data_IF_760179897303
#
_entry.id   IF_760179897303
#
_cell.length_a   1.000
_cell.length_b   1.000
_cell.length_c   1.000
_cell.angle_alpha   90.00
_cell.angle_beta   90.00
_cell.angle_gamma   90.00
#
_symmetry.space_group_name_H-M   'P 1'
#
loop_
_entity.id
_entity.type
_entity.pdbx_description
1 polymer ?
#
# COMPACT_ATOMS: atom_id res chain seq x y z
N UNK A 1 -17.48 -3.80 -19.93
CA UNK A 1 -15.93 -2.93 -19.45
C UNK A 1 -14.89 -3.80 -19.01
N UNK A 2 -13.68 -3.51 -19.84
CA UNK A 2 -12.87 -4.46 -19.67
C UNK A 2 -12.11 -3.70 -19.11
N UNK A 3 -10.93 -4.34 -18.23
CA UNK A 3 -9.79 -3.52 -17.57
C UNK A 3 -8.15 -4.20 -18.39
N UNK A 4 -7.25 -3.46 -18.32
CA UNK A 4 -6.24 -3.74 -18.63
C UNK A 4 -4.92 -3.55 -17.83
N UNK A 5 -3.99 -4.42 -17.63
CA UNK A 5 -2.68 -4.85 -15.92
C UNK A 5 -1.98 -4.35 -17.06
N UNK A 6 -1.02 -3.16 -16.78
CA UNK A 6 0.73 -2.81 -17.18
C UNK A 6 1.02 -2.55 -16.21
N UNK A 7 2.34 -2.16 -16.34
CA UNK A 7 3.25 -0.95 -15.89
C UNK A 7 2.95 0.26 -16.13
N UNK A 8 2.78 1.20 -15.36
CA UNK A 8 2.31 2.54 -15.85
C UNK A 8 3.21 3.03 -16.96
N UNK A 9 3.61 4.23 -17.47
CA UNK A 9 4.41 5.23 -17.86
C UNK A 9 4.41 6.53 -16.59
N UNK A 10 5.88 6.78 -17.15
CA UNK A 10 6.51 8.25 -16.25
C UNK A 10 4.93 9.04 -15.90
N UNK A 11 4.28 9.92 -17.15
CA UNK A 11 3.56 10.52 -17.24
C UNK A 11 1.61 9.65 -16.45
N UNK A 12 1.99 8.74 -16.33
CA UNK A 12 0.62 7.99 -15.29
C UNK A 12 0.87 8.06 -13.97
N UNK A 13 2.07 8.62 -13.15
CA UNK A 13 2.71 8.62 -12.17
C UNK A 13 1.47 9.94 -11.33
N UNK A 14 0.96 10.52 -11.60
CA UNK A 14 0.12 11.62 -11.12
C UNK A 14 -1.42 10.74 -11.11
N UNK A 15 -1.97 10.41 -12.03
CA UNK A 15 -2.81 9.74 -12.13
C UNK A 15 -3.20 8.68 -10.83
N UNK A 16 -1.81 7.89 -10.76
CA UNK A 16 -1.53 7.02 -9.66
C UNK A 16 -1.65 7.77 -7.97
N UNK A 17 -1.18 8.64 -7.83
CA UNK A 17 -1.09 9.50 -6.84
C UNK A 17 -2.79 9.97 -6.39
N UNK A 18 -3.52 10.20 -7.59
CA UNK A 18 -4.51 10.98 -7.70
C UNK A 18 -5.68 9.87 -7.28
N UNK A 19 -5.52 8.49 -7.59
CA UNK A 19 -6.30 7.61 -7.02
C UNK A 19 -6.04 6.93 -5.63
N UNK A 20 -4.79 7.06 -5.49
CA UNK A 20 -4.35 7.26 -4.22
C UNK A 20 -5.20 7.83 -3.51
N UNK A 21 -5.18 9.13 -3.31
CA UNK A 21 -5.51 9.93 -2.52
C UNK A 21 -7.14 9.65 -2.50
N UNK A 22 -7.58 9.88 -3.69
CA UNK A 22 -9.54 9.53 -3.44
C UNK A 22 -9.94 8.12 -2.77
N UNK A 23 -9.21 7.08 -3.18
CA UNK A 23 -9.47 5.51 -2.46
C UNK A 23 -9.01 5.47 -0.70
N UNK A 24 -8.32 6.61 -0.46
CA UNK A 24 -8.19 6.92 1.07
C UNK A 24 -8.71 8.00 1.78
N UNK A 25 -9.19 8.92 1.09
CA UNK A 25 -10.20 10.05 1.38
C UNK A 25 -11.14 10.11 3.15
N UNK A 26 -11.77 8.55 2.96
CA UNK A 26 -11.89 7.66 4.15
C UNK A 26 -10.82 7.45 5.48
N UNK A 27 -10.20 7.27 5.06
CA UNK A 27 -8.80 6.94 5.52
C UNK A 27 -8.22 7.69 6.48
N UNK A 28 -8.53 7.01 7.91
CA UNK A 28 -8.39 8.10 9.01
C UNK A 28 -7.00 8.38 9.53
N UNK A 29 -6.01 7.52 9.10
CA UNK A 29 -4.14 7.87 9.13
C UNK A 29 -4.26 8.84 8.23
N UNK A 30 -4.43 9.03 6.91
CA UNK A 30 -4.28 9.41 6.30
C UNK A 30 -4.58 11.06 6.43
N UNK A 31 -5.32 11.30 6.87
CA UNK A 31 -6.18 12.78 7.38
C UNK A 31 -4.95 13.27 8.64
N UNK A 32 -4.57 12.01 9.48
CA UNK A 32 -4.03 12.93 10.90
C UNK A 32 -2.56 12.91 10.28
N UNK A 33 -1.58 12.05 9.13
CA UNK A 33 -0.84 12.50 8.73
C UNK A 33 -0.56 13.51 8.20
N UNK A 34 -1.89 14.08 7.17
CA UNK A 34 -1.70 14.95 6.30
C UNK A 34 -3.09 15.87 6.41
N UNK A 35 -3.56 16.49 7.37
CA UNK A 35 -4.59 17.40 8.00
C UNK A 35 -5.01 18.29 7.36
N UNK A 36 -3.87 19.02 6.28
CA UNK A 36 -4.76 20.35 5.51
C UNK A 36 -4.44 20.07 3.90
N UNK A 37 -5.06 21.19 3.30
CA UNK A 37 -4.86 21.06 1.74
C UNK A 37 -3.15 20.82 1.22
N UNK A 38 -2.52 21.88 2.45
CA UNK A 38 -1.14 21.67 1.54
C UNK A 38 -0.49 20.41 2.02
N UNK A 39 -1.18 19.73 3.05
CA UNK A 39 0.29 18.63 3.32
C UNK A 39 -0.69 17.33 2.34
N UNK A 40 -2.00 17.27 1.95
CA UNK A 40 -2.20 16.51 1.34
C UNK A 40 -1.92 17.14 0.09
N UNK A 41 -1.39 18.02 -0.68
CA UNK A 41 -0.76 18.60 -1.61
C UNK A 41 0.76 18.23 -2.19
N UNK A 42 1.50 18.17 -0.69
CA UNK A 42 2.51 17.42 -0.64
C UNK A 42 2.28 15.96 -1.27
N UNK A 43 2.01 15.35 -0.11
CA UNK A 43 1.95 13.90 -0.49
C UNK A 43 0.95 13.35 -1.53
N UNK A 44 0.55 14.05 -2.04
CA UNK A 44 0.17 13.74 -3.84
C UNK A 44 1.55 13.83 -4.69
N UNK A 45 2.50 15.28 -4.72
CA UNK A 45 3.46 15.02 -5.26
C UNK A 45 4.10 14.10 -5.04
N UNK A 46 4.56 13.48 -3.22
CA UNK A 46 5.38 12.75 -2.63
C UNK A 46 4.84 11.38 -3.34
N UNK A 47 3.48 10.90 -3.06
CA UNK A 47 3.09 9.46 -4.29
C UNK A 47 3.64 9.49 -5.62
N UNK A 48 3.57 10.70 -5.96
CA UNK A 48 4.14 10.55 -7.93
C UNK A 48 5.17 10.33 -7.78
N UNK A 49 6.14 11.47 -7.06
CA UNK A 49 8.05 10.79 -7.03
C UNK A 49 8.11 9.12 -6.91
N UNK A 50 7.15 9.27 -5.64
CA UNK A 50 7.16 7.42 -5.32
C UNK A 50 7.05 6.62 -6.08
N UNK A 51 6.12 6.83 -7.45
CA UNK A 51 5.51 5.83 -8.36
C UNK A 51 7.03 5.70 -8.98
N UNK A 52 7.44 7.39 -9.79
CA UNK A 52 8.67 6.55 -10.36
C UNK A 52 9.98 6.20 -10.17
N UNK A 53 10.21 5.98 -8.73
CA UNK A 53 10.93 5.22 -7.70
C UNK A 53 10.84 3.93 -8.12
N UNK A 54 9.11 3.58 -7.86
CA UNK A 54 8.91 2.16 -8.16
C UNK A 54 8.95 1.48 -9.96
N UNK A 55 9.22 2.66 -10.34
CA UNK A 55 9.24 2.23 -12.29
C UNK A 55 10.95 1.72 -12.29
N UNK A 56 11.84 2.26 -11.20
CA UNK A 56 13.13 2.41 -11.80
C UNK A 56 13.81 1.45 -11.07
N UNK A 57 13.63 1.21 -9.85
CA UNK A 57 14.22 0.02 -8.50
C UNK A 57 13.73 -1.09 -9.02
N UNK A 58 14.77 -1.91 -9.04
CA UNK A 58 14.83 -3.58 -8.86
C UNK A 58 13.87 -4.24 -7.75
N UNK A 59 13.44 -3.97 -7.31
CA UNK A 59 13.25 -4.25 -5.41
C UNK A 59 12.10 -3.63 -5.10
N UNK A 60 11.36 -2.57 -6.15
CA UNK A 60 9.80 -2.51 -6.56
C UNK A 60 9.35 -2.58 -7.55
N UNK A 61 7.97 -2.45 -7.38
CA UNK A 61 6.72 -2.55 -8.43
C UNK A 61 5.85 -1.67 -8.36
N UNK A 62 5.04 -1.27 -9.43
CA UNK A 62 4.10 -0.56 -9.75
C UNK A 62 3.25 -1.36 -10.63
N UNK A 63 2.22 -1.66 -10.60
CA UNK A 63 1.38 -2.02 -11.86
C UNK A 63 -0.20 -1.14 -11.42
N UNK A 64 -0.65 -0.62 -12.89
CA UNK A 64 -2.22 -0.12 -12.87
C UNK A 64 -2.91 -1.36 -13.51
N UNK A 65 -4.11 -0.90 -13.27
CA UNK A 65 -5.34 -1.45 -14.07
C UNK A 65 -6.18 -0.06 -14.61
N UNK A 66 -5.95 0.08 -15.68
CA UNK A 66 -6.81 0.65 -16.74
C UNK A 66 -7.75 -0.17 -17.58
N UNK A 67 -8.80 1.51 -17.22
CA UNK A 67 -10.50 1.08 -18.25
C UNK A 67 -9.54 0.95 -19.81
N UNK A 68 -10.25 -0.15 -20.33
CA UNK A 68 -9.97 -0.22 -21.90
C UNK A 68 -10.64 0.95 -22.92
N UNK A 69 -11.40 1.43 -22.78
CA UNK A 69 -12.35 2.04 -22.91
C UNK A 69 -12.05 3.73 -22.90
N UNK A 70 -11.69 4.29 -21.96
CA UNK A 70 -11.25 5.50 -21.55
C UNK A 70 -9.62 5.57 -22.28
N UNK A 71 -8.92 5.04 -20.87
CA UNK A 71 -7.32 4.67 -20.95
C UNK A 71 -7.11 5.18 -19.85
N UNK A 72 -8.04 5.30 -18.93
CA UNK A 72 -7.83 6.15 -17.78
C UNK A 72 -7.48 4.85 -16.54
N UNK A 73 -6.48 5.54 -15.57
CA UNK A 73 -5.65 4.51 -14.22
C UNK A 73 -6.86 4.64 -13.67
N UNK A 74 -7.52 3.43 -12.92
CA UNK A 74 -8.84 3.14 -12.13
C UNK A 74 -7.95 2.17 -11.10
N UNK A 75 -7.16 1.85 -10.96
CA UNK A 75 -6.76 0.90 -9.81
C UNK A 75 -4.57 0.91 -9.68
N UNK A 76 -4.77 0.94 -8.41
CA UNK A 76 -3.00 0.28 -8.81
C UNK A 76 -2.48 0.12 -7.39
N UNK A 77 -1.74 -1.10 -7.69
CA UNK A 77 -0.77 -1.53 -6.56
C UNK A 77 0.70 -1.12 -6.60
N UNK A 78 1.59 -1.14 -5.73
CA UNK A 78 2.87 -0.51 -5.52
C UNK A 78 2.82 -2.02 -4.07
N UNK A 79 4.23 -2.45 -4.64
CA UNK A 79 4.80 -3.39 -3.65
C UNK A 79 6.36 -2.87 -3.38
N UNK A 80 7.05 -3.64 -2.37
CA UNK A 80 8.99 -3.76 -2.25
C UNK A 80 9.02 -4.85 -2.07
N UNK A 81 9.82 -5.53 -2.28
CA UNK A 81 10.62 -6.70 -2.11
C UNK A 81 11.44 -6.84 -1.28
N UNK A 82 11.76 -7.31 0.02
CA UNK A 82 12.20 -7.07 1.12
C UNK A 82 13.14 -8.28 0.79
N UNK A 83 14.59 -7.99 0.79
CA UNK A 83 15.88 -8.99 1.31
C UNK A 83 16.41 -9.23 1.93
N UNK A 84 17.19 -9.97 3.16
CA UNK A 84 18.14 -10.07 4.16
C UNK A 84 19.26 -9.11 3.81
N UNK A 85 19.60 -8.09 4.60
CA UNK A 85 20.95 -7.08 4.44
C UNK A 85 20.64 -6.15 3.14
N UNK A 86 19.65 -5.81 3.02
CA UNK A 86 19.52 -4.61 2.53
C UNK A 86 18.92 -3.61 3.84
N UNK A 87 19.37 -2.20 3.66
CA UNK A 87 19.36 -1.44 4.71
C UNK A 87 17.99 -0.96 3.85
N UNK A 88 16.82 -0.49 4.67
CA UNK A 88 15.97 -0.33 4.68
C UNK A 88 16.00 1.28 4.73
N UNK A 89 16.41 2.06 5.17
CA UNK A 89 16.20 3.32 5.53
C UNK A 89 16.91 4.41 5.31
N UNK A 90 16.87 5.04 4.01
CA UNK A 90 16.90 6.07 3.83
C UNK A 90 16.01 7.25 4.97
N UNK A 91 16.20 7.96 5.85
CA UNK A 91 15.61 8.84 6.66
C UNK A 91 14.59 9.58 5.89
N UNK A 92 13.65 9.84 5.57
CA UNK A 92 12.73 10.37 4.96
C UNK A 92 12.49 11.54 5.77
N UNK A 93 13.56 12.70 5.92
CA UNK A 93 12.61 14.61 6.08
C UNK A 93 11.32 14.35 5.74
N UNK A 94 10.05 14.42 6.21
CA UNK A 94 9.11 15.15 6.38
C UNK A 94 8.73 16.80 6.62
N UNK A 95 8.13 17.23 6.18
CA UNK A 95 8.21 18.36 6.05
C UNK A 95 7.20 18.82 7.06
N UNK A 96 6.96 20.53 7.80
CA UNK A 96 6.53 20.15 9.06
C UNK A 96 4.85 20.39 8.63
N UNK A 97 4.31 19.97 7.90
CA UNK A 97 2.87 20.40 6.96
C UNK A 97 2.44 18.48 7.35
N UNK A 98 3.56 17.83 7.36
CA UNK A 98 3.28 16.01 7.58
C UNK A 98 3.52 15.96 9.27
N UNK A 99 2.43 15.63 10.12
CA UNK A 99 2.48 14.97 11.46
C UNK A 99 3.64 13.97 11.76
N UNK A 100 5.08 13.96 11.26
CA UNK A 100 5.77 12.98 12.05
C UNK A 100 5.44 12.28 13.58
N UNK A 101 4.81 12.80 14.59
CA UNK A 101 4.30 12.08 15.46
C UNK A 101 3.54 11.36 14.95
N UNK A 102 2.67 11.07 14.24
CA UNK A 102 1.95 10.06 13.20
C UNK A 102 2.71 9.07 12.75
N UNK A 103 3.37 9.13 11.95
CA UNK A 103 4.17 8.85 10.85
C UNK A 103 5.02 8.05 11.25
N UNK A 104 6.27 8.55 11.98
CA UNK A 104 7.27 7.66 12.46
C UNK A 104 6.92 6.35 13.60
N UNK A 105 6.11 6.94 14.64
CA UNK A 105 5.34 5.49 15.28
C UNK A 105 4.47 4.45 14.22
N UNK A 106 3.42 4.85 13.30
CA UNK A 106 3.13 4.16 12.40
C UNK A 106 4.40 3.36 11.91
N UNK A 107 5.26 3.64 11.08
CA UNK A 107 6.71 3.51 10.35
C UNK A 107 7.03 1.99 11.28
N UNK A 108 7.62 2.45 12.23
CA UNK A 108 7.88 1.54 13.66
C UNK A 108 7.16 0.46 14.11
N UNK A 109 5.69 0.85 14.26
CA UNK A 109 4.22 -0.02 14.32
C UNK A 109 4.57 -1.47 12.90
N UNK A 110 4.26 -1.22 11.62
CA UNK A 110 4.62 -1.75 11.13
C UNK A 110 5.47 -2.70 10.27
N UNK A 111 6.79 -2.34 10.67
CA UNK A 111 7.94 -2.81 10.38
C UNK A 111 7.81 -4.13 11.51
N UNK A 112 7.90 -3.39 13.13
CA UNK A 112 8.06 -4.45 14.19
C UNK A 112 6.68 -5.61 13.84
N UNK A 113 5.72 -5.55 13.62
CA UNK A 113 4.71 -6.48 13.29
C UNK A 113 5.20 -7.18 12.24
N UNK A 114 5.74 -7.00 11.04
CA UNK A 114 6.17 -7.70 9.84
C UNK A 114 7.01 -8.54 10.50
N UNK A 115 8.35 -7.89 10.79
CA UNK A 115 9.46 -8.80 11.49
C UNK A 115 8.90 -9.30 12.05
N UNK A 116 7.77 -9.01 13.29
CA UNK A 116 7.83 -10.55 14.34
C UNK A 116 6.72 -11.73 13.37
N UNK A 117 5.98 -11.11 12.23
CA UNK A 117 5.04 -12.20 11.60
C UNK A 117 6.14 -12.99 10.53
N UNK A 118 6.76 -12.47 9.72
CA UNK A 118 7.78 -13.67 8.91
C UNK A 118 9.13 -13.86 9.71
N UNK A 119 9.44 -13.21 10.28
CA UNK A 119 11.24 -13.03 10.83
C UNK A 119 11.66 -12.15 10.33
N UNK A 120 13.29 -11.76 10.99
CA UNK A 120 14.04 -10.68 10.51
C UNK A 120 14.75 -10.87 9.29
N UNK A 121 14.83 -12.43 8.82
CA UNK A 121 15.96 -12.76 7.94
C UNK A 121 15.02 -13.23 7.09
N UNK A 122 13.72 -13.24 7.03
CA UNK A 122 12.76 -13.76 5.83
C UNK A 122 13.10 -12.01 4.35
N UNK A 123 13.21 -12.93 2.99
CA UNK A 123 12.69 -12.47 2.27
C UNK A 123 10.93 -12.57 1.82
N UNK A 124 11.02 -11.32 1.63
CA UNK A 124 9.52 -11.33 1.40
C UNK A 124 8.77 -9.98 0.09
N UNK A 125 7.54 -10.12 -0.24
CA UNK A 125 7.14 -8.93 -1.17
C UNK A 125 5.91 -8.40 -0.03
N UNK A 126 6.14 -6.92 0.05
CA UNK A 126 5.34 -6.18 0.23
C UNK A 126 4.78 -5.28 -0.22
N UNK A 127 3.16 -5.02 -0.47
CA UNK A 127 2.65 -4.44 -1.03
C UNK A 127 2.38 -3.19 -0.26
N UNK A 128 2.94 -2.24 -0.18
CA UNK A 128 2.44 -0.98 0.15
C UNK A 128 1.43 -0.25 0.32
N UNK A 129 0.79 -0.35 -0.96
CA UNK A 129 -0.41 0.51 -1.69
C UNK A 129 -1.08 -0.37 -2.81
N UNK A 130 -2.42 -0.60 -2.25
CA UNK A 130 -3.63 -1.11 -3.55
C UNK A 130 -4.81 -0.02 -3.01
N UNK A 131 -4.82 0.63 -3.97
CA UNK A 131 -5.78 1.95 -4.47
C UNK A 131 -6.96 1.02 -4.94
N UNK A 132 -8.14 1.55 -5.40
CA UNK A 132 -8.89 1.41 -6.16
C UNK A 132 -10.04 2.84 -6.13
N UNK A 133 -9.98 3.95 -7.32
CA UNK A 133 -10.90 4.64 -7.36
C UNK A 133 -12.22 4.49 -7.01
N UNK A 134 -12.80 5.06 -5.94
CA UNK A 134 -14.49 4.86 -5.37
C UNK A 134 -15.24 4.55 -6.61
N UNK A 135 -15.21 5.38 -7.90
CA UNK A 135 -16.24 5.01 -8.72
C UNK A 135 -15.80 4.18 -9.65
N UNK A 136 -14.89 3.36 -9.30
CA UNK A 136 -14.54 1.62 -10.18
C UNK A 136 -14.67 0.71 -8.96
N UNK A 137 -14.91 0.98 -7.92
CA UNK A 137 -14.82 -0.19 -6.71
C UNK A 137 -16.08 -1.23 -6.94
N UNK A 138 -15.97 -2.28 -6.65
CA UNK A 138 -16.65 -3.28 -6.87
C UNK A 138 -16.21 -4.19 -7.89
N UNK A 139 -15.62 -3.90 -9.06
CA UNK A 139 -15.54 -4.41 -10.41
C UNK A 139 -14.31 -5.15 -10.67
N UNK A 140 -13.65 -5.72 -9.64
CA UNK A 140 -12.07 -6.61 -9.12
C UNK A 140 -11.00 -5.93 -9.90
N UNK A 141 -10.85 -5.08 -10.23
CA UNK A 141 -9.75 -4.16 -10.33
C UNK A 141 -8.33 -4.49 -9.15
N UNK A 142 -8.80 -4.05 -7.99
CA UNK A 142 -7.92 -4.75 -7.20
C UNK A 142 -7.40 -6.04 -7.13
N UNK A 143 -8.70 -6.95 -7.50
CA UNK A 143 -8.31 -8.69 -7.44
C UNK A 143 -7.55 -9.13 -8.50
N UNK A 144 -7.29 -8.35 -9.68
CA UNK A 144 -6.31 -8.45 -10.93
C UNK A 144 -5.46 -8.03 -10.77
N UNK A 145 -4.99 -7.04 -9.88
CA UNK A 145 -3.46 -6.38 -9.53
C UNK A 145 -3.14 -7.47 -8.58
N UNK A 146 -3.73 -7.51 -7.52
CA UNK A 146 -2.76 -8.36 -6.86
C UNK A 146 -2.89 -10.17 -7.06
N UNK A 147 -3.63 -10.64 -7.90
CA UNK A 147 -3.15 -12.11 -8.50
C UNK A 147 -2.17 -11.79 -9.26
N UNK A 148 -2.09 -10.78 -9.99
CA UNK A 148 -0.59 -10.23 -10.51
C UNK A 148 0.91 -10.26 -9.51
N UNK A 149 0.61 -9.89 -8.50
CA UNK A 149 1.54 -9.55 -7.25
C UNK A 149 1.56 -11.02 -6.42
N UNK A 150 1.01 -11.97 -6.49
CA UNK A 150 0.71 -13.32 -6.25
C UNK A 150 1.35 -14.09 -7.04
N UNK A 151 1.00 -13.94 -8.61
CA UNK A 151 1.95 -14.99 -9.58
C UNK A 151 3.51 -14.66 -9.59
N UNK A 152 3.61 -13.01 -8.80
CA UNK A 152 5.30 -12.73 -8.92
C UNK A 152 6.11 -13.29 -8.02
N UNK A 153 5.01 -13.19 -6.20
CA UNK A 153 5.85 -13.69 -5.01
C UNK A 153 5.61 -15.08 -5.32
N UNK A 154 4.82 -16.11 -6.07
CA UNK A 154 5.12 -17.37 -6.49
C UNK A 154 6.11 -17.70 -7.48
N UNK A 155 6.61 -16.92 -8.40
CA UNK A 155 7.50 -17.36 -9.33
C UNK A 155 8.92 -17.71 -7.95
N UNK A 156 8.85 -16.41 -7.48
CA UNK A 156 10.07 -16.40 -6.65
C UNK A 156 10.32 -17.24 -5.60
N UNK A 157 8.99 -17.98 -5.18
CA UNK A 157 8.36 -18.72 -3.81
C UNK A 157 8.92 -18.09 -2.89
N UNK A 158 8.28 -16.68 -2.62
CA UNK A 158 8.55 -16.13 -1.21
C UNK A 158 6.58 -15.48 -1.03
N UNK A 159 6.78 -15.42 0.31
CA UNK A 159 5.56 -15.02 0.78
C UNK A 159 5.29 -13.61 0.58
N UNK A 160 3.86 -12.95 0.62
CA UNK A 160 3.78 -11.25 0.69
C UNK A 160 2.85 -11.05 1.89
N UNK A 161 3.20 -10.13 2.08
CA UNK A 161 3.12 -9.56 3.84
C UNK A 161 2.00 -7.94 3.69
N UNK A 162 1.41 -7.90 4.38
CA UNK A 162 1.10 -6.67 4.09
C UNK A 162 0.19 -6.00 5.89
N UNK A 163 0.05 -4.80 5.53
CA UNK A 163 -0.65 -3.92 6.42
C UNK A 163 -2.36 -3.86 6.04
N UNK A 164 -3.48 -4.56 6.40
CA UNK A 164 -4.88 -4.30 6.08
C UNK A 164 -5.58 -3.28 6.88
N UNK A 165 -6.34 -2.40 6.16
CA UNK A 165 -7.16 -1.32 6.98
C UNK A 165 -8.35 -2.09 7.08
N UNK A 166 -8.66 -2.41 8.13
CA UNK A 166 -9.74 -2.94 8.63
C UNK A 166 -11.05 -3.47 7.56
N UNK A 167 -11.50 -2.10 6.71
CA UNK A 167 -12.54 -2.28 5.49
C UNK A 167 -11.97 -3.43 4.52
N UNK A 168 -10.15 -3.72 4.43
CA UNK A 168 -10.06 -4.47 3.65
C UNK A 168 -9.59 -5.58 3.37
N UNK A 169 -9.62 -6.23 4.94
CA UNK A 169 -8.92 -7.39 5.69
C UNK A 169 -10.30 -8.61 4.87
N UNK A 170 -11.44 -8.59 4.34
CA UNK A 170 -12.30 -9.54 3.93
C UNK A 170 -11.57 -9.71 2.52
N UNK A 171 -11.44 -8.36 2.15
CA UNK A 171 -10.84 -8.84 0.55
C UNK A 171 -9.50 -9.74 0.85
N UNK A 172 -8.88 -9.01 1.43
CA UNK A 172 -7.40 -10.09 1.47
C UNK A 172 -7.51 -11.39 2.00
N UNK A 173 -8.62 -11.88 2.70
CA UNK A 173 -9.11 -13.33 3.19
C UNK A 173 -9.76 -13.63 1.69
N UNK A 174 -10.25 -13.05 1.02
CA UNK A 174 -10.49 -13.96 0.16
C UNK A 174 -9.45 -14.13 -1.01
N UNK A 175 -8.92 -13.43 -0.89
CA UNK A 175 -7.55 -13.62 -1.80
C UNK A 175 -6.50 -14.62 -1.58
N UNK A 176 -6.75 -15.05 -0.12
CA UNK A 176 -6.01 -16.38 1.04
C UNK A 176 -5.35 -16.17 1.25
N UNK A 177 -5.26 -14.98 2.15
CA UNK A 177 -3.97 -14.38 3.16
C UNK A 177 -5.31 -14.93 4.72
N UNK A 178 -4.10 -14.81 5.35
CA UNK A 178 -4.30 -14.93 6.85
C UNK A 178 -3.88 -13.98 7.81
N UNK A 179 -4.90 -13.64 8.04
CA UNK A 179 -4.30 -12.84 9.53
C UNK A 179 -3.33 -13.25 10.60
N UNK A 180 -2.16 -12.79 10.40
CA UNK A 180 -1.00 -13.22 11.42
C UNK A 180 -0.96 -12.50 12.87
N UNK A 181 -1.28 -10.82 12.72
CA UNK A 181 -0.65 -10.22 13.43
C UNK A 181 -2.02 -9.29 13.53
N UNK A 182 -1.32 -8.15 14.27
CA UNK A 182 -2.85 -6.10 14.02
C UNK A 182 -2.12 -5.61 14.75
N UNK A 183 -1.89 -4.02 14.31
CA UNK A 183 -1.51 -3.13 14.73
C UNK A 183 -2.38 -2.08 15.17
N UNK A 184 -2.36 -1.47 16.23
CA UNK A 184 -3.79 -0.36 16.55
C UNK A 184 -2.73 0.99 17.07
N UNK A 185 -3.06 2.43 17.21
CA UNK A 185 -2.71 3.51 17.24
C UNK A 185 -4.10 4.34 17.74
N UNK A 186 -3.93 5.22 18.65
CA UNK A 186 -4.82 6.35 19.01
C UNK A 186 -4.55 7.62 18.16
N UNK A 187 -5.66 7.99 16.82
CA UNK A 187 -5.47 8.97 16.30
C UNK A 187 -6.52 10.24 16.62
N UNK A 188 -6.10 11.12 16.16
CA UNK A 188 -7.14 11.94 16.60
C UNK A 188 -8.26 12.15 15.39
N UNK A 189 -9.70 12.21 15.68
CA UNK A 189 -10.72 12.87 14.88
C UNK A 189 -10.29 13.93 13.87
N UNK A 190 -10.82 13.44 12.76
CA UNK A 190 -10.36 14.52 11.17
C UNK A 190 -10.87 16.05 12.08
N UNK A 191 -9.92 17.13 11.68
CA UNK A 191 -10.30 18.54 12.13
C UNK A 191 -10.03 18.96 13.69
N UNK A 192 -9.08 17.66 14.26
CA UNK A 192 -9.11 17.43 15.87
C UNK A 192 -7.62 17.43 15.84
N UNK A 193 -7.13 18.00 17.17
CA UNK A 193 -5.12 17.54 17.75
C UNK A 193 -5.21 16.07 19.04
N UNK A 194 -6.61 16.19 19.43
CA UNK A 194 -6.74 15.33 20.20
C UNK A 194 -6.94 13.77 19.99
N UNK A 195 -6.16 13.09 20.51
CA UNK A 195 -6.18 11.40 19.61
C UNK A 195 -7.34 10.68 20.61
N UNK A 196 -8.25 10.50 20.40
CA UNK A 196 -9.63 9.95 20.89
C UNK A 196 -10.12 8.75 20.06
N UNK A 197 -9.95 8.38 18.76
CA UNK A 197 -10.41 7.35 18.30
C UNK A 197 -9.29 6.38 18.04
N UNK A 198 -9.18 4.92 18.05
CA UNK A 198 -8.71 3.95 17.92
C UNK A 198 -8.78 3.62 16.52
N UNK A 199 -7.61 3.84 15.69
CA UNK A 199 -7.51 3.25 14.49
C UNK A 199 -6.49 1.73 14.43
N UNK A 200 -6.69 0.83 13.57
CA UNK A 200 -6.80 -0.65 13.65
C UNK A 200 -6.30 -1.11 12.44
N UNK A 201 -5.39 -2.14 11.93
CA UNK A 201 -5.24 -2.62 11.03
C UNK A 201 -4.74 -4.38 11.05
N UNK A 202 -4.94 -5.12 10.00
CA UNK A 202 -4.44 -6.53 10.37
C UNK A 202 -3.29 -6.60 9.34
N UNK A 203 -2.12 -7.01 10.31
CA UNK A 203 -0.68 -7.74 9.50
C UNK A 203 -1.54 -8.98 9.17
N UNK A 204 -1.33 -9.45 7.41
CA UNK A 204 -1.79 -10.45 6.74
C UNK A 204 -0.90 -11.39 5.96
N UNK A 205 -0.83 -12.00 6.03
CA UNK A 205 -0.03 -13.57 4.86
C UNK A 205 -0.57 -13.99 4.19
N UNK A 206 0.08 -14.15 2.75
CA UNK A 206 -0.04 -15.01 1.60
C UNK A 206 1.17 -15.81 1.60
N UNK A 207 0.74 -17.59 1.66
CA UNK A 207 2.01 -17.85 1.00
C UNK A 207 2.07 -18.64 -0.47
N UNK A 208 2.75 -18.76 -1.28
CA UNK A 208 2.43 -19.67 -2.09
C UNK A 208 2.58 -21.04 -1.86
N UNK A 209 1.58 -21.75 -3.02
CA UNK A 209 1.23 -22.86 -2.62
C UNK A 209 2.67 -23.83 -3.30
N UNK A 210 3.41 -24.59 -2.10
CA UNK A 210 4.52 -25.48 -2.91
C UNK A 210 3.95 -26.55 -3.65
N UNK A 211 4.34 -26.77 -4.86
CA UNK A 211 4.52 -27.77 -5.62
C UNK A 211 3.73 -27.61 -6.81
N UNK A 212 3.17 -26.41 -7.68
CA UNK A 212 3.00 -26.63 -8.78
C UNK A 212 3.82 -26.08 -10.09
N UNK A 213 4.61 -27.25 -10.22
CA UNK A 213 5.55 -27.48 -11.19
C UNK A 213 4.61 -28.72 -12.03
#
# INVERSE_FOLDING_TARGET
MAIVICTPSEAEAVAVSTVHLRAMDENLLTHTQFPSQEGLGFFHAWLENNTLEHLRDEDKGVLVAKDEETGDVVSFVKWLVHRPGQDEAVEEEWPEVARKEYLDPYAALTERVRTGVVGEEAAYYHPTYICTDPRWAGRGAASLLMRKVQELAARDNLPIVLEATMNAVTFYQKMGFEIRDGLSMMLPLRGSSEPTEVYEERCMVWVPVKGAV
#
